data_IF_735218965353
#
_entry.id   IF_735218965353
#
_cell.length_a   1.000
_cell.length_b   1.000
_cell.length_c   1.000
_cell.angle_alpha   90.00
_cell.angle_beta   90.00
_cell.angle_gamma   90.00
#
_symmetry.space_group_name_H-M   'P 1'
#
loop_
_entity.id
_entity.type
_entity.pdbx_description
1 polymer ?
#
# COMPACT_ATOMS: atom_id res chain seq x y z
N UNK A 1 -14.05 8.32 -8.92
CA UNK A 1 -13.49 9.21 -8.41
C UNK A 1 -12.60 9.06 -8.01
N UNK A 2 -11.28 9.59 -8.40
CA UNK A 2 -10.07 9.20 -7.76
C UNK A 2 -9.63 9.74 -6.47
N UNK A 3 -9.18 8.39 -5.76
CA UNK A 3 -9.10 9.19 -3.86
C UNK A 3 -7.81 10.03 -4.00
N UNK A 4 -7.72 10.97 -3.51
CA UNK A 4 -6.51 11.66 -2.72
C UNK A 4 -5.73 10.61 -2.06
N UNK A 5 -4.61 9.96 -2.02
CA UNK A 5 -3.88 9.33 -1.41
C UNK A 5 -2.71 9.89 -0.34
N UNK A 6 -3.00 10.36 0.83
CA UNK A 6 -1.57 11.26 1.64
C UNK A 6 -1.93 10.20 2.57
N UNK A 7 -0.15 10.04 3.43
CA UNK A 7 -0.03 9.72 4.77
C UNK A 7 -1.99 9.62 5.38
N UNK A 8 -2.46 10.34 5.50
CA UNK A 8 -3.47 10.53 6.70
C UNK A 8 -4.49 9.80 5.98
N UNK A 9 -4.71 9.20 4.71
CA UNK A 9 -5.93 8.54 4.29
C UNK A 9 -6.16 7.31 5.25
N UNK A 10 -7.39 6.99 5.63
CA UNK A 10 -7.58 5.42 6.15
C UNK A 10 -7.34 4.66 5.36
N UNK A 11 -7.20 3.14 5.15
CA UNK A 11 -6.85 2.21 4.82
C UNK A 11 -8.42 1.80 4.39
N UNK A 12 -9.05 1.98 5.43
CA UNK A 12 -10.45 1.22 5.34
C UNK A 12 -11.30 1.62 4.16
N UNK A 13 -10.66 3.54 3.83
CA UNK A 13 -11.15 3.92 2.80
C UNK A 13 -10.25 3.48 0.89
N UNK A 14 -9.65 3.16 1.05
CA UNK A 14 -8.87 2.30 0.08
C UNK A 14 -9.78 2.01 -1.07
N UNK A 15 -9.52 1.61 -2.32
CA UNK A 15 -10.39 1.07 -3.11
C UNK A 15 -9.84 -0.21 -3.57
N UNK A 16 -8.11 -0.46 -3.73
CA UNK A 16 -7.56 -0.97 -4.09
C UNK A 16 -6.32 -1.45 -2.88
N UNK A 17 -5.58 -2.68 -3.14
CA UNK A 17 -4.51 -2.89 -2.28
C UNK A 17 -3.18 -2.00 -2.63
N UNK A 18 -3.41 -1.50 -4.28
CA UNK A 18 -2.38 -0.52 -4.46
C UNK A 18 -2.36 0.58 -3.54
N UNK A 19 -3.71 1.39 -3.45
CA UNK A 19 -3.82 2.32 -2.58
C UNK A 19 -3.64 2.11 -1.18
N UNK A 20 -3.93 1.17 -0.56
CA UNK A 20 -3.31 0.70 0.95
C UNK A 20 -1.92 0.95 0.94
N UNK A 21 -0.86 -0.13 0.09
CA UNK A 21 0.36 0.04 -0.12
C UNK A 21 0.97 1.56 -0.43
N UNK A 22 0.39 2.68 -1.12
CA UNK A 22 0.83 4.16 -1.18
C UNK A 22 0.59 4.70 -0.02
N UNK A 23 -0.43 4.47 0.91
CA UNK A 23 -0.98 5.10 2.39
C UNK A 23 0.43 4.17 3.30
N UNK A 24 0.54 3.32 3.00
CA UNK A 24 1.69 2.44 4.19
C UNK A 24 2.61 3.22 3.58
N UNK A 25 3.34 3.72 2.48
CA UNK A 25 4.46 4.02 1.90
C UNK A 25 4.45 5.15 2.25
N UNK A 26 3.57 6.43 2.36
CA UNK A 26 3.59 7.68 2.41
C UNK A 26 3.42 7.78 4.37
N UNK A 27 3.29 6.99 4.87
CA UNK A 27 3.32 6.49 6.43
C UNK A 27 4.51 6.58 6.80
N UNK A 28 5.37 5.75 5.73
CA UNK A 28 6.98 5.25 6.44
C UNK A 28 7.72 5.71 5.65
N UNK A 29 8.91 6.16 6.96
CA UNK A 29 9.70 7.09 6.72
C UNK A 29 11.19 6.35 5.62
N UNK A 30 12.15 7.03 4.81
CA UNK A 30 13.12 6.11 4.29
C UNK A 30 13.14 6.21 3.10
N UNK A 31 12.20 7.09 1.91
CA UNK A 31 11.85 7.80 0.71
C UNK A 31 10.97 6.52 0.20
N UNK A 32 9.96 5.50 0.89
CA UNK A 32 9.45 4.59 0.19
C UNK A 32 8.27 5.60 -0.45
N UNK A 33 7.82 6.55 0.02
CA UNK A 33 6.82 8.25 -0.71
C UNK A 33 7.17 8.45 -2.58
N UNK A 34 8.44 7.77 -2.63
CA UNK A 34 9.09 8.35 -4.21
C UNK A 34 8.86 7.30 -5.03
N UNK A 35 8.88 6.30 -4.24
CA UNK A 35 8.71 4.75 -5.16
C UNK A 35 7.32 4.22 -4.45
N UNK A 36 6.44 4.61 -4.37
CA UNK A 36 5.03 4.43 -3.72
C UNK A 36 4.43 3.27 -4.45
N UNK A 37 4.27 4.05 -5.79
CA UNK A 37 3.85 3.83 -7.61
C UNK A 37 3.63 2.47 -7.73
N UNK A 38 5.32 1.97 -7.76
CA UNK A 38 6.05 0.68 -7.89
C UNK A 38 5.37 -0.21 -7.17
N UNK A 39 5.95 0.50 -5.70
CA UNK A 39 5.40 -0.30 -4.46
C UNK A 39 3.81 -0.98 -4.72
N UNK A 40 3.30 -0.62 -5.14
CA UNK A 40 1.60 -0.34 -5.22
C UNK A 40 1.10 -1.27 -6.32
N UNK A 41 2.35 -1.87 -7.22
CA UNK A 41 2.20 -2.18 -8.60
C UNK A 41 2.42 -3.60 -8.11
N UNK A 42 3.68 -3.61 -8.10
CA UNK A 42 4.40 -4.63 -7.24
C UNK A 42 2.96 -5.60 -6.18
N UNK A 43 2.23 -5.10 -5.62
CA UNK A 43 1.44 -5.51 -4.57
C UNK A 43 0.50 -6.13 -4.90
N UNK A 44 -0.12 -5.26 -6.31
CA UNK A 44 -1.24 -5.36 -6.82
C UNK A 44 -0.67 -7.14 -7.72
N UNK A 45 0.31 -7.00 -8.69
CA UNK A 45 0.70 -8.15 -9.13
C UNK A 45 0.86 -9.65 -8.48
N UNK A 46 1.47 -9.77 -6.86
CA UNK A 46 1.96 -10.94 -6.29
C UNK A 46 0.88 -10.79 -5.25
N UNK A 47 -0.16 -10.00 -4.92
CA UNK A 47 -1.36 -10.32 -3.82
C UNK A 47 -2.97 -10.32 -4.38
N UNK A 48 -2.95 -9.64 -5.71
CA UNK A 48 -4.06 -9.29 -6.05
C UNK A 48 -4.83 -7.77 -5.85
N UNK A 49 -5.83 -7.04 -6.72
CA UNK A 49 -6.24 -5.75 -6.95
C UNK A 49 -6.94 -6.05 -5.46
N UNK A 50 -7.54 -6.63 -4.71
CA UNK A 50 -8.39 -6.40 -4.06
C UNK A 50 -7.74 -5.84 -2.15
N UNK A 51 -8.25 -5.00 -1.77
CA UNK A 51 -7.66 -4.46 -0.65
C UNK A 51 -7.74 -5.40 0.47
N UNK A 52 -6.65 -5.35 1.60
CA UNK A 52 -6.62 -6.19 2.72
C UNK A 52 -8.02 -5.83 3.39
N UNK A 53 -8.52 -7.01 3.62
CA UNK A 53 -9.81 -6.42 4.78
C UNK A 53 -9.39 -6.34 6.77
N UNK A 54 -8.46 -6.96 6.95
CA UNK A 54 -7.88 -7.30 8.51
C UNK A 54 -6.46 -6.98 8.28
N UNK A 55 -6.07 -6.90 9.68
CA UNK A 55 -4.70 -6.30 9.51
C UNK A 55 -3.39 -7.25 9.19
N UNK A 56 -3.60 -8.39 9.53
CA UNK A 56 -2.65 -9.49 9.14
C UNK A 56 -2.27 -9.70 8.19
N UNK A 57 -3.31 -9.49 6.77
CA UNK A 57 -3.17 -9.38 5.82
C UNK A 57 -2.29 -8.44 5.38
N UNK A 58 -2.66 -7.24 6.06
CA UNK A 58 -1.58 -6.13 5.57
C UNK A 58 -0.70 -5.55 5.74
N UNK A 59 0.36 -6.45 6.78
CA UNK A 59 1.00 -6.98 7.40
C UNK A 59 1.95 -7.95 6.54
N UNK A 60 1.59 -9.01 6.15
CA UNK A 60 2.03 -9.77 5.66
C UNK A 60 2.55 -8.73 4.04
N UNK A 61 1.51 -8.45 3.46
CA UNK A 61 1.38 -7.96 2.17
C UNK A 61 2.62 -6.71 2.19
N UNK A 62 2.77 -5.98 3.32
CA UNK A 62 3.67 -4.68 4.28
C UNK A 62 5.10 -5.38 4.13
N UNK A 63 5.12 -6.31 4.48
CA UNK A 63 6.72 -7.16 4.93
C UNK A 63 7.16 -7.88 3.90
N UNK A 64 6.37 -7.93 2.47
CA UNK A 64 7.18 -8.91 1.49
C UNK A 64 7.02 -7.32 0.43
N UNK A 65 6.20 -6.52 0.56
CA UNK A 65 6.40 -5.13 -0.19
C UNK A 65 7.67 -4.67 -0.19
N UNK A 66 7.78 -4.01 1.55
CA UNK A 66 8.88 -3.47 2.01
C UNK A 66 9.91 -3.70 2.43
N UNK A 67 10.12 -5.26 2.06
CA UNK A 67 11.50 -5.68 2.28
C UNK A 67 12.03 -5.55 0.92
N UNK A 68 11.66 -5.08 -0.32
CA UNK A 68 12.32 -6.09 -1.50
C UNK A 68 13.47 -4.49 -1.97
N UNK A 69 13.51 -3.99 -0.74
CA UNK A 69 14.48 -2.86 -0.68
C UNK A 69 15.93 -2.91 -0.25
#
# INVERSE_FOLDING_TARGET
>A
MAIFICSCTKLSKCQSLGDQVRVVAMRRANGWQTIRDDLARLAEEWFGREPAKIISEMRAVCDEVFRTN
#
